data_IF_507341027176
#
_entry.id   IF_507341027176
#
_cell.length_a   1.000
_cell.length_b   1.000
_cell.length_c   1.000
_cell.angle_alpha   90.00
_cell.angle_beta   90.00
_cell.angle_gamma   90.00
#
_symmetry.space_group_name_H-M   'P 1'
#
loop_
_entity.id
_entity.type
_entity.pdbx_description
1 polymer ?
#
# COMPACT_ATOMS: atom_id res chain seq x y z
N UNK A 1 -5.20 22.69 10.25
CA UNK A 1 -4.40 21.36 10.66
C UNK A 1 -4.08 20.64 8.74
N UNK A 2 -2.99 20.04 9.04
CA UNK A 2 -2.39 19.57 7.71
C UNK A 2 -2.85 18.31 7.34
N UNK A 3 -4.00 17.81 6.47
CA UNK A 3 -4.69 16.88 5.96
C UNK A 3 -3.88 15.46 5.43
N UNK A 4 -3.52 14.75 5.21
CA UNK A 4 -3.02 13.28 4.98
C UNK A 4 -3.71 12.40 3.76
N UNK A 5 -3.43 12.32 2.67
CA UNK A 5 -4.70 11.42 2.00
C UNK A 5 -3.73 10.14 1.76
N UNK A 6 -4.74 9.34 2.11
CA UNK A 6 -3.71 7.68 1.86
C UNK A 6 -4.17 6.85 0.89
N UNK A 7 -3.99 6.84 -0.29
CA UNK A 7 -4.74 5.54 -1.14
C UNK A 7 -4.71 4.28 -0.56
N UNK A 8 -5.86 3.94 -0.39
CA UNK A 8 -6.06 2.08 -0.35
C UNK A 8 -6.05 1.45 -1.56
N UNK A 9 -5.06 0.20 -1.95
CA UNK A 9 -5.89 -0.91 -2.55
C UNK A 9 -5.90 -1.94 -2.21
N UNK A 10 -7.18 -2.12 -1.68
CA UNK A 10 -7.36 -3.63 -1.34
C UNK A 10 -8.90 -2.89 -0.71
N UNK A 11 -8.85 -3.20 0.79
CA UNK A 11 -10.01 -3.42 1.89
C UNK A 11 -9.45 -1.85 2.50
N UNK A 12 -10.39 -0.88 2.30
CA UNK A 12 -10.31 0.45 3.04
C UNK A 12 -10.55 0.32 4.24
N UNK A 13 -11.37 -0.59 4.80
CA UNK A 13 -11.99 -0.66 6.26
C UNK A 13 -10.56 -1.35 6.84
N UNK A 14 -10.40 -2.17 6.76
CA UNK A 14 -9.22 -2.32 6.99
C UNK A 14 -7.91 -1.78 7.90
N UNK A 15 -7.34 -1.03 6.99
CA UNK A 15 -7.05 0.00 6.39
C UNK A 15 -7.32 1.49 7.91
N UNK A 16 -8.45 1.69 7.84
CA UNK A 16 -8.99 2.58 8.96
C UNK A 16 -9.09 2.22 10.10
N UNK A 17 -9.85 0.67 10.60
CA UNK A 17 -8.95 0.27 11.63
C UNK A 17 -7.98 0.05 12.08
N UNK A 18 -7.20 0.27 11.15
CA UNK A 18 -5.64 0.09 11.75
C UNK A 18 -5.03 2.00 12.41
N UNK A 19 -5.48 2.87 11.35
CA UNK A 19 -5.09 4.08 11.97
C UNK A 19 -5.96 4.31 13.43
N UNK A 20 -7.17 3.67 13.47
CA UNK A 20 -7.92 3.84 14.63
C UNK A 20 -7.22 3.28 15.50
N UNK A 21 -6.71 2.07 16.08
CA UNK A 21 -6.04 1.92 16.76
C UNK A 21 -4.62 2.16 17.61
N UNK A 22 -3.91 2.42 16.01
CA UNK A 22 -2.99 3.84 16.34
C UNK A 22 -2.98 4.81 17.16
N UNK A 23 -4.21 5.95 17.13
CA UNK A 23 -4.92 7.02 17.47
C UNK A 23 -5.13 6.45 18.81
N UNK A 24 -5.53 4.96 19.35
CA UNK A 24 -6.41 5.40 20.43
C UNK A 24 -4.82 5.12 21.48
N UNK A 25 -4.18 4.14 20.46
CA UNK A 25 -2.53 3.23 21.46
C UNK A 25 -1.80 4.61 21.96
N UNK A 26 -1.65 5.55 21.11
CA UNK A 26 -0.78 6.55 21.16
C UNK A 26 -1.89 8.11 22.09
N UNK A 27 -2.88 8.00 21.92
CA UNK A 27 -3.80 8.80 22.64
C UNK A 27 -4.13 8.78 24.06
N UNK A 28 -3.58 7.26 24.98
CA UNK A 28 -3.97 7.16 25.88
C UNK A 28 -2.92 7.33 26.93
N UNK A 29 -1.87 8.26 26.58
CA UNK A 29 -0.83 8.44 27.31
C UNK A 29 0.47 7.76 27.83
N UNK A 30 -0.44 6.45 28.22
CA UNK A 30 0.85 5.42 28.65
C UNK A 30 1.53 5.04 27.31
N UNK A 31 1.66 5.41 26.06
CA UNK A 31 2.90 5.61 25.34
C UNK A 31 3.83 6.73 25.22
N UNK A 32 3.31 7.83 25.81
CA UNK A 32 4.02 8.85 26.33
C UNK A 32 4.76 8.04 27.71
N UNK A 33 4.40 7.68 28.17
CA UNK A 33 5.21 7.42 29.66
C UNK A 33 5.86 5.84 28.87
N UNK A 34 5.52 5.28 28.21
CA UNK A 34 6.55 4.16 27.97
C UNK A 34 7.59 4.67 26.74
N UNK A 35 7.43 5.62 26.32
CA UNK A 35 8.47 6.73 25.67
C UNK A 35 9.07 7.12 26.47
N UNK A 36 8.75 8.12 27.82
CA UNK A 36 9.68 8.71 28.43
C UNK A 36 10.41 7.69 29.68
N UNK A 37 10.12 6.30 29.88
CA UNK A 37 11.10 5.59 30.30
C UNK A 37 11.96 5.17 29.62
N UNK A 38 11.72 4.93 28.17
CA UNK A 38 12.82 4.79 27.49
C UNK A 38 13.73 5.78 27.07
N UNK A 39 13.36 6.90 26.86
CA UNK A 39 14.17 8.22 27.34
C UNK A 39 15.50 8.42 28.01
N UNK A 40 14.60 7.69 29.30
CA UNK A 40 15.24 7.80 30.67
C UNK A 40 16.44 6.70 30.87
N UNK A 41 16.05 5.76 30.12
CA UNK A 41 17.50 4.59 29.92
C UNK A 41 18.13 4.90 29.05
N UNK A 42 18.16 5.56 28.15
CA UNK A 42 19.03 6.21 26.96
C UNK A 42 19.97 7.13 27.82
N UNK A 43 19.53 8.00 28.24
CA UNK A 43 20.46 8.58 29.54
C UNK A 43 21.06 7.89 29.96
N UNK A 44 20.61 7.26 31.07
CA UNK A 44 21.44 6.59 32.24
C UNK A 44 22.17 6.15 30.80
N UNK A 45 22.10 4.68 30.05
CA UNK A 45 23.34 4.53 28.80
C UNK A 45 24.37 5.39 28.40
N UNK A 46 24.05 6.53 28.20
CA UNK A 46 25.27 8.00 27.73
C UNK A 46 25.79 7.81 28.72
N UNK A 47 25.08 8.02 29.79
CA UNK A 47 26.15 8.41 31.45
C UNK A 47 26.98 7.64 31.54
N UNK A 48 26.75 6.25 31.42
CA UNK A 48 27.20 4.74 31.48
C UNK A 48 28.85 5.29 30.32
N UNK A 49 27.94 5.11 29.13
CA UNK A 49 29.03 5.06 28.55
C UNK A 49 30.77 6.48 28.20
N UNK A 50 29.71 7.46 28.62
CA UNK A 50 30.21 9.17 28.85
C UNK A 50 31.68 8.88 30.33
N UNK A 51 31.34 8.13 31.24
CA UNK A 51 32.26 7.29 31.99
C UNK A 51 33.42 6.56 31.85
N UNK A 52 33.25 5.54 30.89
CA UNK A 52 34.16 4.32 30.45
C UNK A 52 34.95 5.72 29.70
N UNK A 53 34.07 6.41 28.82
CA UNK A 53 35.17 7.25 27.92
C UNK A 53 35.94 8.35 28.80
N UNK A 54 35.83 8.12 29.50
CA UNK A 54 36.72 9.00 30.39
C UNK A 54 36.36 10.79 30.18
N UNK A 55 34.92 10.73 30.72
CA UNK A 55 34.34 12.05 30.38
C UNK A 55 34.64 13.47 29.61
N UNK A 56 35.50 12.74 28.26
CA UNK A 56 35.78 13.74 27.17
C UNK A 56 34.81 14.44 26.78
N UNK A 57 34.01 13.77 26.24
CA UNK A 57 32.20 14.39 26.04
C UNK A 57 31.11 14.04 26.19
N UNK A 58 30.33 14.40 27.01
CA UNK A 58 29.06 13.72 27.57
C UNK A 58 27.97 14.11 26.07
N UNK A 59 27.54 13.04 25.47
CA UNK A 59 27.03 13.22 24.31
C UNK A 59 25.38 13.04 24.72
N UNK A 60 25.14 14.36 25.24
CA UNK A 60 23.60 14.88 25.41
C UNK A 60 23.00 15.24 24.37
N UNK A 61 23.48 15.22 23.08
CA UNK A 61 23.13 16.20 22.17
C UNK A 61 22.59 14.85 21.26
N UNK A 62 22.88 13.58 21.59
CA UNK A 62 21.98 13.08 20.53
C UNK A 62 21.08 12.04 21.24
N UNK A 63 20.66 12.59 22.89
CA UNK A 63 19.41 12.36 22.99
C UNK A 63 18.56 13.10 23.49
N UNK A 64 18.63 14.30 23.01
CA UNK A 64 18.32 15.93 22.89
C UNK A 64 17.53 15.65 21.75
N UNK A 65 18.55 15.35 20.42
CA UNK A 65 18.04 15.11 18.80
C UNK A 65 17.20 13.90 19.36
N UNK A 66 17.09 12.67 19.85
CA UNK A 66 16.18 11.84 19.78
C UNK A 66 14.79 12.29 20.57
N UNK A 67 14.74 13.15 21.44
CA UNK A 67 13.78 13.72 21.52
C UNK A 67 13.10 14.67 21.09
N UNK A 68 13.98 15.79 20.28
CA UNK A 68 12.70 16.66 19.50
C UNK A 68 12.28 15.27 18.36
N UNK A 69 13.21 14.83 17.73
CA UNK A 69 12.50 13.81 17.14
C UNK A 69 11.38 13.40 17.39
N UNK A 70 11.45 12.55 18.27
CA UNK A 70 9.63 12.08 18.78
C UNK A 70 9.00 13.19 18.83
N UNK A 71 9.03 14.48 19.52
CA UNK A 71 8.61 15.61 19.53
C UNK A 71 7.88 16.54 18.87
N UNK A 72 8.62 16.12 17.45
CA UNK A 72 8.22 16.60 16.43
C UNK A 72 7.12 15.32 15.84
N UNK A 73 7.27 14.30 15.31
CA UNK A 73 6.66 13.10 15.01
C UNK A 73 5.26 12.80 15.38
N UNK A 74 5.46 12.71 17.54
CA UNK A 74 4.30 12.30 18.10
C UNK A 74 3.80 13.13 18.78
N UNK A 75 3.94 14.47 19.10
CA UNK A 75 3.59 15.53 19.86
C UNK A 75 2.36 16.18 19.39
N UNK A 76 2.32 16.57 17.71
CA UNK A 76 1.34 16.62 16.91
C UNK A 76 0.41 15.67 16.33
N UNK A 77 -0.90 15.97 16.68
CA UNK A 77 -1.79 15.01 15.53
C UNK A 77 -2.13 15.56 14.31
N UNK A 78 -3.04 14.70 13.94
CA UNK A 78 -3.18 14.69 12.11
C UNK A 78 -4.27 14.01 11.87
N UNK A 79 -5.13 14.49 11.15
CA UNK A 79 -6.41 13.97 10.33
C UNK A 79 -5.91 13.18 9.12
N UNK A 80 -6.23 12.07 8.92
CA UNK A 80 -5.98 10.77 7.68
C UNK A 80 -7.28 10.80 6.77
N UNK A 81 -6.67 11.00 6.23
CA UNK A 81 -8.06 10.79 4.71
C UNK A 81 -7.22 9.18 4.06
N UNK A 82 -8.25 8.57 4.20
CA UNK A 82 -8.26 7.28 3.27
C UNK A 82 -9.13 7.39 2.23
N UNK A 83 -8.65 6.85 1.14
CA UNK A 83 -9.26 6.88 -0.54
C UNK A 83 -9.45 5.64 -1.07
N UNK A 84 -10.45 4.60 -1.17
CA UNK A 84 -10.42 3.47 -2.09
C UNK A 84 -10.16 4.01 -3.57
N UNK A 85 -8.91 3.22 -3.56
CA UNK A 85 -8.64 3.35 -5.11
C UNK A 85 -9.85 2.80 -6.09
N UNK A 86 -10.57 1.69 -5.78
CA UNK A 86 -11.42 1.19 -6.62
C UNK A 86 -12.91 1.72 -7.01
N UNK A 87 -13.79 2.36 -5.72
CA UNK A 87 -15.06 2.70 -5.39
C UNK A 87 -14.80 4.28 -5.13
N UNK A 88 -13.84 5.03 -4.66
CA UNK A 88 -13.82 6.34 -4.58
C UNK A 88 -14.76 6.64 -3.23
N UNK A 89 -14.66 5.92 -2.18
CA UNK A 89 -15.16 5.80 -0.74
C UNK A 89 -13.76 6.73 -0.23
N UNK A 90 -14.59 7.43 0.76
CA UNK A 90 -13.37 8.47 1.59
C UNK A 90 -13.72 7.95 2.96
N UNK A 91 -13.09 7.61 3.76
CA UNK A 91 -12.71 7.39 5.40
C UNK A 91 -12.00 8.40 5.48
N UNK A 92 -12.42 8.68 6.59
CA UNK A 92 -11.76 10.12 7.57
C UNK A 92 -11.25 9.22 8.96
N UNK A 93 -10.04 9.15 9.82
CA UNK A 93 -9.67 8.69 11.22
C UNK A 93 -8.52 10.33 11.26
N UNK A 94 -9.45 11.04 12.40
CA UNK A 94 -9.00 11.36 13.28
C UNK A 94 -7.77 11.44 14.10
N UNK A 95 -6.79 12.17 14.93
CA UNK A 95 -6.00 11.66 16.11
C UNK A 95 -4.73 10.97 15.67
N UNK A 96 -4.41 10.98 14.21
CA UNK A 96 -3.48 10.28 14.03
C UNK A 96 -1.43 10.97 14.05
N UNK A 97 -0.75 10.27 14.86
CA UNK A 97 0.20 11.16 15.27
C UNK A 97 0.73 11.53 13.79
N UNK A 98 2.14 12.59 13.75
CA UNK A 98 1.69 13.35 12.31
C UNK A 98 2.76 12.41 11.88
N UNK A 99 3.78 11.77 12.26
CA UNK A 99 4.76 10.74 12.06
C UNK A 99 4.28 9.37 10.85
N UNK A 100 3.15 9.01 11.48
CA UNK A 100 2.00 8.01 10.93
C UNK A 100 1.30 8.63 9.62
N UNK A 101 0.49 9.42 9.95
CA UNK A 101 0.28 10.64 8.49
C UNK A 101 1.04 10.71 7.64
N UNK A 102 2.11 11.68 8.06
CA UNK A 102 2.87 11.64 7.04
C UNK A 102 3.63 10.77 6.23
N UNK A 103 4.27 9.74 6.93
CA UNK A 103 4.94 8.44 6.18
C UNK A 103 3.67 7.81 5.67
N UNK A 104 2.59 7.60 6.20
CA UNK A 104 1.35 6.68 5.55
C UNK A 104 1.11 7.67 3.86
N UNK A 105 0.94 8.75 4.47
CA UNK A 105 0.88 9.43 3.28
C UNK A 105 1.36 9.58 2.20
N UNK A 106 2.58 10.34 2.26
CA UNK A 106 3.57 10.26 1.18
C UNK A 106 4.44 8.83 0.14
N UNK A 107 4.09 8.03 1.33
CA UNK A 107 4.77 6.74 0.54
C UNK A 107 3.73 6.42 -0.14
N UNK A 108 2.03 6.05 0.40
CA UNK A 108 0.83 5.68 -0.61
C UNK A 108 0.91 6.60 -1.51
N UNK A 109 1.22 8.20 -2.13
CA UNK A 109 0.59 9.22 -3.21
C UNK A 109 2.15 8.77 -3.96
N UNK A 110 3.09 8.73 -3.40
CA UNK A 110 4.27 7.82 -4.15
C UNK A 110 4.45 6.51 -5.07
N UNK A 111 3.52 5.66 -4.27
CA UNK A 111 3.43 4.45 -4.53
C UNK A 111 2.40 4.45 -5.64
N UNK A 112 0.95 5.18 -5.66
CA UNK A 112 0.00 5.59 -6.65
C UNK A 112 0.41 5.80 -8.07
N UNK A 113 1.23 7.17 -7.39
CA UNK A 113 1.42 7.89 -8.65
C UNK A 113 2.88 7.17 -9.66
N UNK A 114 3.54 6.20 -9.28
CA UNK A 114 4.20 5.44 -9.58
C UNK A 114 3.63 3.93 -10.72
N UNK A 115 2.74 3.54 -9.84
CA UNK A 115 1.63 2.40 -10.36
C UNK A 115 0.76 3.46 -11.32
N UNK A 116 -0.04 4.36 -11.02
CA UNK A 116 -0.22 5.00 -12.37
C UNK A 116 0.64 5.58 -13.43
N UNK A 117 1.50 5.78 -13.31
CA UNK A 117 2.70 6.09 -14.91
C UNK A 117 2.81 4.22 -14.97
N UNK A 118 3.26 3.34 -13.97
CA UNK A 118 3.25 2.08 -14.83
C UNK A 118 2.15 1.56 -16.00
N UNK A 119 0.75 2.16 -15.24
CA UNK A 119 -0.26 1.75 -16.06
C UNK A 119 -0.84 2.47 -17.46
N UNK A 120 -0.51 3.85 -17.22
CA UNK A 120 -0.53 4.50 -18.68
C UNK A 120 0.95 4.38 -19.03
N UNK A 121 1.99 3.65 -18.96
CA UNK A 121 2.95 3.18 -19.97
C UNK A 121 3.07 1.80 -20.34
N UNK A 122 2.10 1.11 -19.85
CA UNK A 122 1.84 -0.83 -20.23
C UNK A 122 0.36 -0.70 -20.70
N UNK A 123 -0.15 0.62 -20.79
CA UNK A 123 -1.96 0.02 -20.80
C UNK A 123 -2.35 -0.20 -22.15
N UNK A 124 -1.52 -0.53 -23.34
CA UNK A 124 -1.71 -1.16 -24.40
C UNK A 124 -1.93 -2.56 -24.06
N UNK A 125 -1.50 -3.30 -22.84
CA UNK A 125 -1.85 -4.57 -22.68
C UNK A 125 -2.60 -5.30 -21.85
N UNK A 126 -2.99 -4.44 -20.42
CA UNK A 126 -3.54 -4.88 -19.30
C UNK A 126 -4.60 -3.46 -18.60
N UNK A 127 -5.45 -4.31 -18.55
CA UNK A 127 -6.75 -2.79 -17.64
C UNK A 127 -5.80 -2.82 -16.83
N UNK A 128 -5.92 -0.70 -16.30
CA UNK A 128 -5.51 -0.18 -15.05
C UNK A 128 -5.82 -1.24 -13.78
N UNK A 129 -4.91 -1.17 -12.55
CA UNK A 129 -4.95 -2.74 -11.51
C UNK A 129 -5.36 -1.42 -10.46
N UNK A 130 -5.28 -0.20 -10.56
CA UNK A 130 -6.09 0.51 -9.94
C UNK A 130 -7.31 0.87 -9.76
N UNK A 131 -7.57 0.23 -11.06
CA UNK A 131 -9.40 0.71 -11.29
C UNK A 131 -9.95 -0.92 -11.44
N UNK A 132 -9.53 -1.88 -11.86
CA UNK A 132 -9.96 -2.99 -11.69
C UNK A 132 -9.44 -3.84 -10.44
N UNK A 133 -10.77 -4.60 -10.09
CA UNK A 133 -10.51 -5.45 -9.24
C UNK A 133 -9.94 -6.87 -9.02
N UNK A 134 -9.41 -7.06 -7.82
CA UNK A 134 -8.45 -7.84 -8.02
C UNK A 134 -9.30 -9.57 -8.55
N UNK A 135 -10.60 -9.42 -8.64
CA UNK A 135 -11.18 -10.42 -9.62
C UNK A 135 -11.35 -10.43 -10.84
N UNK A 136 -10.89 -9.39 -11.18
CA UNK A 136 -11.06 -9.28 -13.14
C UNK A 136 -9.58 -9.95 -13.44
N UNK A 137 -8.95 -10.62 -13.35
CA UNK A 137 -7.72 -11.05 -13.39
C UNK A 137 -8.54 -12.89 -14.03
N UNK A 138 -9.36 -12.96 -12.73
CA UNK A 138 -9.70 -14.12 -12.90
C UNK A 138 -10.85 -14.13 -13.90
N UNK A 139 -11.80 -13.23 -13.80
CA UNK A 139 -12.87 -13.02 -15.05
C UNK A 139 -12.53 -12.71 -16.66
N UNK A 140 -11.22 -12.42 -16.32
CA UNK A 140 -10.30 -12.40 -17.63
C UNK A 140 -9.97 -13.46 -18.46
N UNK A 141 -9.11 -14.06 -17.00
CA UNK A 141 -8.79 -15.56 -17.72
C UNK A 141 -9.69 -16.22 -17.82
N UNK A 142 -11.11 -16.43 -17.14
CA UNK A 142 -12.25 -17.19 -17.37
C UNK A 142 -12.69 -16.70 -18.48
N UNK A 143 -13.27 -15.55 -19.05
CA UNK A 143 -13.46 -15.10 -20.22
C UNK A 143 -12.25 -14.97 -21.53
N UNK A 144 -11.17 -15.19 -21.42
CA UNK A 144 -10.47 -15.74 -22.29
C UNK A 144 -10.54 -17.48 -22.71
N UNK A 145 -10.84 -18.12 -21.49
CA UNK A 145 -10.62 -19.60 -21.33
C UNK A 145 -12.41 -19.55 -22.21
N UNK A 146 -13.40 -18.80 -22.31
CA UNK A 146 -14.54 -18.85 -22.51
C UNK A 146 -14.39 -18.64 -23.99
N UNK A 147 -13.95 -17.58 -24.59
CA UNK A 147 -13.37 -17.06 -25.72
C UNK A 147 -12.69 -17.92 -26.40
N UNK A 148 -11.99 -18.70 -26.09
CA UNK A 148 -10.82 -19.94 -26.27
C UNK A 148 -11.89 -21.15 -26.43
N UNK A 149 -12.86 -21.16 -25.92
CA UNK A 149 -13.80 -22.47 -26.64
C UNK A 149 -15.18 -21.93 -27.47
N UNK A 150 -15.20 -21.15 -27.45
CA UNK A 150 -16.23 -20.54 -27.87
C UNK A 150 -16.45 -20.65 -29.47
N UNK A 151 -17.20 -21.12 -30.16
CA UNK A 151 -17.93 -21.94 -31.21
C UNK A 151 -18.02 -20.79 -32.29
N UNK A 152 -18.41 -19.85 -31.88
CA UNK A 152 -18.22 -18.18 -32.90
C UNK A 152 -16.76 -18.10 -33.09
N UNK A 153 -15.81 -17.40 -32.30
CA UNK A 153 -14.61 -17.82 -32.68
C UNK A 153 -13.68 -18.88 -33.60
N UNK A 154 -13.83 -20.28 -33.46
CA UNK A 154 -13.87 -21.06 -34.26
C UNK A 154 -14.49 -21.09 -35.61
N UNK A 155 -15.54 -20.77 -35.36
CA UNK A 155 -16.29 -20.07 -36.54
C UNK A 155 -15.61 -19.24 -37.66
N UNK A 156 -15.62 -17.98 -36.88
CA UNK A 156 -15.01 -17.06 -37.42
C UNK A 156 -13.47 -17.49 -37.85
N UNK A 157 -12.62 -17.85 -37.58
CA UNK A 157 -11.05 -18.39 -38.15
C UNK A 157 -11.38 -20.02 -38.72
N UNK A 158 -12.25 -20.68 -38.80
CA UNK A 158 -12.61 -21.63 -39.90
C UNK A 158 -12.42 -20.51 -41.12
N UNK A 159 -13.84 -19.54 -40.94
CA UNK A 159 -14.37 -18.65 -42.08
C UNK A 159 -12.75 -17.65 -42.87
N UNK A 160 -11.52 -17.38 -42.66
CA UNK A 160 -10.59 -16.35 -41.90
C UNK A 160 -9.54 -17.60 -42.43
N UNK A 161 -9.81 -18.15 -42.30
CA UNK A 161 -8.61 -19.44 -43.37
C UNK A 161 -9.02 -20.22 -44.39
N UNK A 162 -10.03 -19.90 -45.24
CA UNK A 162 -10.65 -20.43 -46.23
C UNK A 162 -11.96 -20.90 -46.84
N UNK A 163 -12.94 -21.06 -45.14
CA UNK A 163 -13.77 -21.88 -44.97
C UNK A 163 -13.93 -23.38 -45.83
N UNK A 164 -14.97 -23.77 -45.39
CA UNK A 164 -15.43 -25.42 -45.68
C UNK A 164 -14.85 -26.53 -45.37
N UNK A 165 -13.26 -26.86 -45.24
CA UNK A 165 -12.62 -27.98 -44.79
C UNK A 165 -11.84 -27.68 -43.82
N UNK A 166 -11.13 -26.07 -43.26
CA UNK A 166 -10.46 -26.05 -42.15
C UNK A 166 -11.51 -25.94 -41.02
N UNK A 167 -10.65 -27.13 -40.52
CA UNK A 167 -11.63 -27.08 -38.64
C UNK A 167 -10.89 -27.06 -37.75
N UNK A 168 -10.25 -25.74 -37.61
CA UNK A 168 -9.63 -25.29 -36.61
C UNK A 168 -9.51 -26.01 -34.97
N UNK A 169 -11.18 -26.11 -34.77
CA UNK A 169 -11.54 -26.57 -33.64
C UNK A 169 -10.84 -28.30 -33.40
N UNK A 170 -11.15 -28.54 -34.80
CA UNK A 170 -10.77 -29.82 -34.11
C UNK A 170 -9.11 -30.26 -34.39
N UNK A 171 -8.45 -29.38 -35.14
CA UNK A 171 -7.39 -29.60 -35.03
C UNK A 171 -6.23 -29.24 -33.49
N UNK A 172 -7.07 -28.57 -33.22
CA UNK A 172 -6.84 -27.65 -31.52
C UNK A 172 -6.91 -28.70 -30.70
N UNK A 173 -7.99 -29.56 -30.90
CA UNK A 173 -8.04 -30.84 -29.95
C UNK A 173 -7.37 -31.92 -30.55
N UNK A 174 -7.30 -32.07 -31.75
CA UNK A 174 -5.81 -32.92 -31.44
C UNK A 174 -4.68 -33.12 -31.14
N UNK A 175 -4.22 -31.41 -30.99
CA UNK A 175 -2.94 -30.79 -30.88
C UNK A 175 -2.34 -30.99 -28.84
N UNK A 176 -4.04 -30.76 -28.31
CA UNK A 176 -3.95 -30.95 -26.99
C UNK A 176 -3.58 -32.55 -26.91
N UNK A 177 -4.10 -33.71 -27.20
CA UNK A 177 -4.43 -34.64 -26.72
C UNK A 177 -2.91 -35.60 -27.05
N UNK A 178 -1.84 -35.15 -28.31
CA UNK A 178 -0.81 -35.50 -28.15
C UNK A 178 0.00 -34.98 -27.18
#
# INVERSE_FOLDING_TARGET
MGSFSIHSIGDSAFLEQILIAVSMITGTGDFEKMVSIGLLLGVLMICIQSVFQGAKQINLQQVLVGWILYACFFGPTTTVTIEDAYTGQVRVVANVPIGVGFAGGVISNVGYTITNLFETGYGVIVPNVTESHFSETLKLLNDVRRRAYDTGVFTALNSANGGGYVDVRRSWNNYIRE
#
